data_IF_260816580845
#
_entry.id   IF_260816580845
#
_cell.length_a   1.000
_cell.length_b   1.000
_cell.length_c   1.000
_cell.angle_alpha   90.00
_cell.angle_beta   90.00
_cell.angle_gamma   90.00
#
_symmetry.space_group_name_H-M   'P 1'
#
loop_
_entity.id
_entity.type
_entity.pdbx_description
1 polymer ?
#
# COMPACT_ATOMS: atom_id res chain seq x y z
N UNK A 1 18.26 20.85 10.51
CA UNK A 1 17.35 21.42 10.12
C UNK A 1 16.39 20.10 8.91
N UNK A 2 15.63 19.20 9.64
CA UNK A 2 15.39 18.24 8.29
C UNK A 2 14.16 18.94 7.62
N UNK A 3 13.94 18.77 6.45
CA UNK A 3 13.06 19.06 5.58
C UNK A 3 12.08 17.97 5.30
N UNK A 4 10.87 18.76 5.51
CA UNK A 4 9.61 17.44 5.22
C UNK A 4 9.18 17.22 4.02
N UNK A 5 9.19 16.04 3.12
CA UNK A 5 9.02 15.55 2.12
C UNK A 5 7.37 15.82 1.77
N UNK A 6 7.39 17.32 1.35
CA UNK A 6 6.01 17.16 0.68
C UNK A 6 5.80 16.78 -0.49
N UNK A 7 5.22 15.54 -0.89
CA UNK A 7 4.53 15.40 -2.28
C UNK A 7 3.67 16.64 -2.82
N UNK A 8 4.19 17.27 -3.79
CA UNK A 8 3.64 18.24 -4.54
C UNK A 8 3.37 17.68 -6.07
N UNK A 9 2.43 17.70 -6.60
CA UNK A 9 1.85 18.30 -7.57
C UNK A 9 0.18 18.07 -7.77
N UNK A 10 -0.47 19.18 -7.94
CA UNK A 10 -1.69 19.34 -8.31
C UNK A 10 -2.82 19.50 -7.47
N UNK A 11 -2.94 20.01 -6.52
CA UNK A 11 -4.47 20.69 -6.54
C UNK A 11 -6.04 20.31 -6.50
N UNK A 12 -6.41 19.52 -5.70
CA UNK A 12 -7.61 20.02 -4.63
C UNK A 12 -7.99 19.30 -3.65
N UNK A 13 -8.03 19.83 -2.82
CA UNK A 13 -8.55 19.17 -1.38
C UNK A 13 -9.23 18.27 -0.72
N UNK A 14 -8.27 17.50 -0.48
CA UNK A 14 -8.65 16.18 -0.33
C UNK A 14 -8.32 16.12 0.95
N UNK A 15 -8.48 16.49 2.08
CA UNK A 15 -8.40 15.88 3.96
C UNK A 15 -8.68 14.56 3.87
N UNK A 16 -7.99 14.14 3.23
CA UNK A 16 -8.08 12.45 3.29
C UNK A 16 -6.81 11.92 4.35
N UNK A 17 -7.70 11.20 5.38
CA UNK A 17 -6.66 10.76 6.71
C UNK A 17 -5.15 10.03 5.68
N UNK A 18 -4.37 11.20 5.79
CA UNK A 18 -2.96 10.65 5.15
C UNK A 18 -2.73 9.73 6.89
N UNK A 19 -2.67 8.38 6.74
CA UNK A 19 -1.94 7.72 7.52
C UNK A 19 -0.39 7.84 7.65
N UNK A 20 -0.37 8.54 8.73
CA UNK A 20 1.44 8.59 9.19
C UNK A 20 1.96 7.20 9.23
N UNK A 21 2.53 6.88 8.23
CA UNK A 21 3.45 5.84 8.19
C UNK A 21 4.28 5.26 9.11
N UNK A 22 4.98 5.95 10.31
CA UNK A 22 5.51 5.78 12.02
C UNK A 22 4.05 5.46 12.28
N UNK A 23 2.93 4.96 12.22
CA UNK A 23 2.08 4.15 13.07
C UNK A 23 1.81 2.72 12.30
N UNK A 24 2.56 2.70 11.52
CA UNK A 24 2.66 0.94 10.77
C UNK A 24 3.18 0.36 12.00
N UNK A 25 3.02 -0.79 11.61
CA UNK A 25 4.03 -2.01 12.59
C UNK A 25 5.19 -2.37 12.26
N UNK A 26 6.32 -1.57 12.67
CA UNK A 26 7.57 -1.77 12.33
C UNK A 26 7.84 -2.96 11.55
N UNK A 27 7.12 -3.96 12.18
CA UNK A 27 7.56 -5.19 11.42
C UNK A 27 6.68 -6.01 10.51
N UNK A 28 5.61 -5.08 10.36
CA UNK A 28 4.86 -5.43 8.98
C UNK A 28 5.86 -5.29 7.72
N UNK A 29 5.04 -6.14 6.56
CA UNK A 29 5.83 -5.68 5.09
C UNK A 29 5.56 -4.55 4.57
N UNK A 30 4.29 -4.21 5.15
CA UNK A 30 3.80 -2.43 4.53
C UNK A 30 4.96 -1.50 5.14
N UNK A 31 5.49 -1.44 6.30
CA UNK A 31 6.40 -0.76 6.62
C UNK A 31 8.01 -0.66 5.85
N UNK A 32 8.33 -2.33 5.82
CA UNK A 32 9.31 -2.35 4.86
C UNK A 32 9.42 -1.97 3.76
N UNK A 33 8.81 -2.36 3.29
CA UNK A 33 8.37 -1.51 1.68
C UNK A 33 8.66 -0.03 1.51
N UNK A 34 7.52 0.60 2.50
CA UNK A 34 7.41 2.29 2.88
C UNK A 34 8.69 2.67 2.81
N UNK A 35 9.76 1.76 3.17
CA UNK A 35 10.88 2.32 4.07
C UNK A 35 11.73 2.37 2.65
N UNK A 36 11.65 1.18 2.40
CA UNK A 36 12.47 0.48 1.01
C UNK A 36 12.05 1.87 0.57
N UNK A 37 11.30 2.34 0.03
CA UNK A 37 10.54 3.54 -1.20
C UNK A 37 11.42 4.51 -0.93
N UNK A 38 11.15 4.55 0.70
CA UNK A 38 11.54 6.35 1.09
C UNK A 38 12.82 6.18 0.42
N UNK A 39 14.32 5.28 1.21
CA UNK A 39 15.17 5.26 0.99
C UNK A 39 15.85 5.43 -0.19
N UNK A 40 14.80 5.44 -1.50
CA UNK A 40 15.46 5.65 -2.79
C UNK A 40 15.59 3.96 -3.27
N UNK A 41 14.82 2.82 -2.78
CA UNK A 41 15.22 1.28 -3.25
C UNK A 41 14.18 1.43 -4.39
N UNK A 42 14.23 0.02 -5.16
CA UNK A 42 13.84 0.00 -6.24
C UNK A 42 12.60 -0.79 -6.24
N UNK A 43 11.88 -1.00 -7.18
CA UNK A 43 10.09 -2.11 -6.75
C UNK A 43 10.72 -2.95 -6.70
N UNK A 44 9.91 -3.65 -5.75
CA UNK A 44 10.02 -4.90 -5.51
C UNK A 44 9.28 -5.85 -5.74
N UNK A 45 9.39 -6.64 -5.95
CA UNK A 45 8.80 -7.96 -6.84
C UNK A 45 8.45 -9.06 -6.06
N UNK A 46 7.07 -8.96 -5.50
CA UNK A 46 6.60 -10.27 -4.36
C UNK A 46 6.26 -11.40 -4.85
N UNK A 47 5.96 -12.58 -4.15
CA UNK A 47 4.96 -13.34 -4.57
C UNK A 47 3.32 -13.22 -4.14
N UNK A 48 2.28 -13.84 -4.73
CA UNK A 48 1.25 -13.67 -4.58
C UNK A 48 0.65 -13.75 -3.16
N UNK A 49 1.15 -14.85 -2.84
CA UNK A 49 1.17 -15.37 -1.26
C UNK A 49 1.62 -14.19 -0.34
N UNK A 50 2.41 -13.34 -0.65
CA UNK A 50 3.15 -12.49 0.14
C UNK A 50 2.19 -11.20 -0.21
N UNK A 51 1.80 -10.73 -1.47
CA UNK A 51 0.55 -9.33 -1.87
C UNK A 51 -0.98 -9.79 -0.78
N UNK A 52 -0.87 -11.21 -0.61
CA UNK A 52 -2.35 -11.35 0.26
C UNK A 52 -2.25 -11.00 1.15
N UNK A 53 -1.16 -11.73 1.98
CA UNK A 53 -0.75 -10.84 3.36
C UNK A 53 -0.54 -9.93 3.59
N UNK A 54 0.13 -8.83 2.87
CA UNK A 54 0.25 -7.39 2.46
C UNK A 54 -0.98 -6.84 2.84
N UNK A 55 -1.99 -7.66 1.80
CA UNK A 55 -2.99 -6.83 1.71
C UNK A 55 -4.11 -6.88 2.99
N UNK A 56 -4.12 -7.81 3.34
CA UNK A 56 -4.69 -8.50 5.02
C UNK A 56 -4.74 -7.55 5.74
N UNK A 57 -2.94 -7.01 5.98
CA UNK A 57 -2.72 -5.93 7.21
C UNK A 57 -3.04 -4.92 6.52
N UNK A 58 -3.27 -4.54 5.26
CA UNK A 58 -3.62 -3.28 4.97
C UNK A 58 -5.04 -2.96 5.44
N UNK A 59 -6.10 -4.06 5.04
CA UNK A 59 -7.47 -4.24 5.34
C UNK A 59 -7.47 -3.58 6.66
N UNK A 60 -6.58 -4.63 7.65
CA UNK A 60 -6.85 -4.46 8.82
C UNK A 60 -6.49 -3.33 9.75
N UNK A 61 -5.38 -2.47 9.18
CA UNK A 61 -5.39 -1.15 9.60
C UNK A 61 -6.74 -0.44 8.66
N UNK A 62 -7.36 -0.26 7.38
CA UNK A 62 -8.34 0.21 7.34
C UNK A 62 -9.32 0.15 8.30
N UNK A 63 -9.94 -0.81 8.59
CA UNK A 63 -10.97 -1.37 9.41
C UNK A 63 -10.28 -0.53 10.86
N UNK A 64 -9.38 -1.09 11.30
CA UNK A 64 -8.85 -0.19 12.39
C UNK A 64 -8.96 1.23 12.63
N UNK A 65 -9.13 2.03 11.29
CA UNK A 65 -9.99 3.79 11.28
C UNK A 65 -10.71 3.82 11.19
N UNK A 66 -11.73 2.60 10.83
CA UNK A 66 -13.18 3.06 10.59
C UNK A 66 -13.23 2.71 9.24
N UNK A 67 -12.41 2.44 8.28
CA UNK A 67 -12.84 2.53 6.67
C UNK A 67 -13.51 1.16 6.71
N UNK A 68 -13.73 0.85 5.44
CA UNK A 68 -14.53 -0.38 4.84
C UNK A 68 -13.89 -0.77 3.78
N UNK A 69 -13.42 -2.41 3.17
CA UNK A 69 -12.91 -3.07 2.19
C UNK A 69 -13.50 -4.13 1.93
N UNK A 70 -13.90 -4.17 0.77
CA UNK A 70 -14.77 -6.09 0.38
C UNK A 70 -12.85 -6.90 0.36
N UNK A 71 -13.11 -8.00 1.32
CA UNK A 71 -12.05 -9.02 0.52
C UNK A 71 -12.02 -9.68 -1.05
N UNK A 72 -13.02 -9.65 -1.31
CA UNK A 72 -13.51 -10.08 -2.83
C UNK A 72 -13.02 -9.02 -3.63
N UNK A 73 -12.62 -7.42 -3.88
CA UNK A 73 -12.43 -6.54 -4.35
C UNK A 73 -10.95 -6.79 -4.36
N UNK A 74 -10.55 -6.70 -3.07
CA UNK A 74 -9.00 -6.93 -3.05
C UNK A 74 -8.63 -8.40 -3.87
N UNK A 75 -9.15 -9.66 -3.77
CA UNK A 75 -8.39 -10.77 -4.62
C UNK A 75 -8.84 -10.79 -5.91
N UNK A 76 -9.26 -9.94 -6.15
CA UNK A 76 -10.14 -9.52 -7.68
C UNK A 76 -8.27 -8.84 -8.15
N UNK A 77 -8.48 -7.71 -7.48
CA UNK A 77 -7.13 -6.67 -7.32
C UNK A 77 -6.03 -7.57 -7.76
N UNK A 78 -5.74 -7.86 -6.75
CA UNK A 78 -4.41 -8.87 -6.22
C UNK A 78 -4.30 -9.73 -7.72
N UNK A 79 -5.10 -11.04 -8.16
CA UNK A 79 -5.27 -11.47 -9.58
C UNK A 79 -5.21 -10.90 -11.16
N UNK A 80 -5.59 -9.51 -11.30
CA UNK A 80 -5.84 -8.76 -12.07
C UNK A 80 -4.04 -8.10 -12.61
N UNK A 81 -3.39 -7.65 -11.31
CA UNK A 81 -2.28 -7.44 -11.25
C UNK A 81 -0.58 -8.28 -11.12
N UNK A 82 -1.27 -9.33 -11.14
CA UNK A 82 -0.55 -10.90 -11.00
C UNK A 82 0.25 -10.95 -12.63
N UNK A 83 1.39 -10.89 -12.76
CA UNK A 83 2.23 -11.03 -13.89
C UNK A 83 2.34 -12.83 -13.97
N UNK A 84 2.55 -12.83 -15.66
CA UNK A 84 2.43 -14.19 -15.77
C UNK A 84 3.47 -15.53 -15.25
N UNK A 85 4.79 -14.35 -14.58
CA UNK A 85 5.45 -15.37 -13.62
C UNK A 85 4.54 -15.63 -12.29
N UNK A 86 3.64 -15.08 -11.96
CA UNK A 86 2.97 -15.20 -10.50
C UNK A 86 3.20 -14.54 -9.42
N UNK A 87 4.12 -13.12 -9.90
CA UNK A 87 4.73 -12.23 -9.28
C UNK A 87 3.94 -11.39 -9.40
N UNK A 88 4.20 -9.78 -8.22
CA UNK A 88 3.07 -9.05 -8.31
C UNK A 88 4.41 -7.52 -8.14
N UNK A 89 4.79 -6.60 -8.63
CA UNK A 89 5.10 -5.32 -8.12
C UNK A 89 4.30 -4.91 -7.15
N UNK A 90 5.54 -4.55 -5.99
CA UNK A 90 4.94 -3.95 -5.03
C UNK A 90 4.21 -2.92 -5.24
N UNK A 91 5.05 -1.86 -6.49
CA UNK A 91 3.97 -0.51 -6.52
C UNK A 91 2.79 -0.40 -7.00
N UNK A 92 2.49 -1.68 -8.17
CA UNK A 92 0.92 -1.65 -8.81
C UNK A 92 0.15 -2.55 -7.32
N UNK A 93 0.91 -3.14 -6.26
CA UNK A 93 -0.01 -3.27 -5.02
C UNK A 93 -0.89 -2.22 -4.51
N UNK A 94 0.34 -1.75 -4.48
CA UNK A 94 -0.26 -0.34 -3.48
C UNK A 94 -0.93 0.58 -4.36
N UNK A 95 -1.12 0.78 -5.44
CA UNK A 95 -2.31 1.42 -5.92
C UNK A 95 -2.96 1.22 -6.42
N UNK A 96 -3.15 -0.47 -6.47
CA UNK A 96 -4.42 -1.27 -6.50
C UNK A 96 -5.39 -0.94 -4.86
N UNK A 97 -4.22 -0.63 -3.87
CA UNK A 97 -5.29 -1.06 -2.36
C UNK A 97 -5.71 0.61 -2.91
N UNK A 98 -4.74 1.73 -3.13
CA UNK A 98 -5.54 2.93 -3.00
C UNK A 98 -6.39 3.33 -3.55
N UNK A 99 -6.44 2.60 -4.69
CA UNK A 99 -7.33 2.70 -5.61
C UNK A 99 -9.47 2.33 -4.96
N UNK A 100 -9.28 1.12 -3.75
CA UNK A 100 -10.00 0.94 -3.27
C UNK A 100 -10.21 1.45 -1.88
N UNK A 101 -9.85 2.84 -1.63
CA UNK A 101 -10.12 3.70 -0.82
C UNK A 101 -11.04 5.04 -1.18
N UNK A 102 -11.23 5.26 -2.09
CA UNK A 102 -12.25 6.42 -2.86
C UNK A 102 -13.61 5.85 -2.52
#
# INVERSE_FOLDING_TARGET
MKQSLIFKRHSSAVSANVIPWKRLNPDSLIYSHLAHLYYGGEDLVIEREEAVVFASEFINQVIAEGGYVELEDILEGINTITGCDGRISMMRLVEELCLLLT
#
